data_IF_514019317665
#
_entry.id   IF_514019317665
#
_cell.length_a   1.000
_cell.length_b   1.000
_cell.length_c   1.000
_cell.angle_alpha   90.00
_cell.angle_beta   90.00
_cell.angle_gamma   90.00
#
_symmetry.space_group_name_H-M   'P 1'
#
loop_
_entity.id
_entity.type
_entity.pdbx_description
1 polymer ?
#
# COMPACT_ATOMS: atom_id res chain seq x y z
N UNK A 1 26.96 2.13 8.77
CA UNK A 1 26.92 0.91 7.42
C UNK A 1 25.57 1.31 6.74
N UNK A 2 24.90 1.18 5.44
CA UNK A 2 23.56 0.91 5.18
C UNK A 2 24.11 0.25 4.11
N UNK A 3 22.77 -1.12 3.88
CA UNK A 3 22.71 -1.81 3.13
C UNK A 3 21.68 -1.44 1.91
N UNK A 4 22.11 -1.39 0.88
CA UNK A 4 21.44 -0.98 -0.28
C UNK A 4 19.61 -2.11 -0.65
N UNK A 5 18.43 -1.52 -0.57
CA UNK A 5 17.77 -2.48 -1.07
C UNK A 5 17.03 -2.57 -2.11
N UNK A 6 17.99 -2.19 -3.44
CA UNK A 6 17.86 -3.00 -4.30
C UNK A 6 18.95 -4.00 -4.94
N UNK A 7 20.14 -3.95 -4.12
CA UNK A 7 20.99 -4.79 -4.57
C UNK A 7 21.91 -5.29 -3.33
N UNK A 8 21.37 -5.07 -2.32
CA UNK A 8 22.22 -5.44 -0.72
C UNK A 8 23.78 -5.33 -0.32
N UNK A 9 24.45 -4.50 -1.46
CA UNK A 9 25.64 -3.98 -1.28
C UNK A 9 25.59 -2.71 -0.05
N UNK A 10 26.50 -3.14 0.93
CA UNK A 10 26.89 -2.39 2.18
C UNK A 10 27.57 -1.25 1.45
N UNK A 11 27.26 0.04 1.79
CA UNK A 11 26.98 1.32 1.42
C UNK A 11 28.19 1.95 2.55
N UNK A 12 28.82 2.91 2.38
CA UNK A 12 29.22 4.09 3.79
C UNK A 12 27.92 4.84 4.46
N UNK A 13 27.79 5.18 5.54
CA UNK A 13 26.91 5.81 6.25
C UNK A 13 26.79 7.17 5.60
N UNK A 14 27.23 7.90 5.13
CA UNK A 14 27.28 9.02 4.42
C UNK A 14 26.77 9.11 3.08
N UNK A 15 26.73 7.82 2.57
CA UNK A 15 26.96 8.06 0.93
C UNK A 15 24.79 8.11 0.80
N UNK A 16 24.93 9.21 -0.22
CA UNK A 16 23.37 9.05 -0.76
C UNK A 16 23.11 8.04 -1.77
N UNK A 17 23.83 7.62 -2.65
CA UNK A 17 24.18 6.67 -3.58
C UNK A 17 24.34 5.18 -3.09
N UNK A 18 24.24 4.18 -3.93
CA UNK A 18 24.98 2.77 -3.85
C UNK A 18 25.95 3.43 -4.45
N UNK A 19 26.82 2.80 -4.26
CA UNK A 19 28.40 2.48 -4.81
C UNK A 19 28.53 1.66 -6.14
N UNK A 20 27.40 0.77 -5.96
CA UNK A 20 27.62 -0.78 -6.85
C UNK A 20 26.45 -0.47 -7.67
N UNK A 21 25.48 -0.20 -7.63
CA UNK A 21 24.02 -0.08 -8.46
C UNK A 21 23.16 1.22 -8.65
N UNK A 22 24.15 2.58 -8.12
CA UNK A 22 23.23 3.80 -8.22
C UNK A 22 22.16 4.10 -7.59
N UNK A 23 21.28 3.18 -7.25
CA UNK A 23 20.31 3.32 -6.10
C UNK A 23 20.48 4.48 -5.12
N UNK A 24 19.15 5.22 -5.17
CA UNK A 24 19.30 5.85 -3.61
C UNK A 24 19.32 5.17 -2.55
N UNK A 25 20.04 5.79 -1.20
CA UNK A 25 19.89 5.18 0.02
C UNK A 25 20.13 6.40 0.90
N UNK A 26 19.42 7.31 0.63
CA UNK A 26 18.86 8.20 1.65
C UNK A 26 17.96 9.43 0.78
N UNK A 27 16.62 9.77 1.58
CA UNK A 27 15.84 10.26 1.22
C UNK A 27 15.92 11.84 2.22
N UNK A 28 16.36 12.35 1.15
CA UNK A 28 16.14 14.25 1.65
C UNK A 28 15.08 14.57 2.09
N UNK A 29 14.62 15.55 3.55
CA UNK A 29 12.95 15.93 3.03
C UNK A 29 13.13 17.23 2.91
N UNK A 30 12.13 17.18 2.14
CA UNK A 30 12.03 18.95 1.41
C UNK A 30 11.54 19.70 1.78
N UNK A 31 11.13 19.94 3.36
CA UNK A 31 10.79 20.99 4.98
C UNK A 31 11.84 21.29 5.02
N UNK A 32 13.11 20.37 5.56
CA UNK A 32 13.75 20.72 6.30
C UNK A 32 15.70 19.68 5.85
N UNK A 33 15.67 19.42 4.80
CA UNK A 33 16.46 18.91 4.55
C UNK A 33 17.67 18.09 4.98
N UNK A 34 16.89 17.49 6.30
CA UNK A 34 17.36 16.23 6.65
C UNK A 34 17.55 15.13 5.90
N UNK A 35 18.49 14.35 5.84
CA UNK A 35 18.93 12.91 5.31
C UNK A 35 18.45 11.73 5.74
N UNK A 36 17.07 11.13 5.67
CA UNK A 36 16.65 10.00 6.39
C UNK A 36 16.90 9.11 5.13
N UNK A 37 16.75 7.57 6.38
CA UNK A 37 17.29 6.40 5.13
C UNK A 37 16.03 6.69 4.11
N UNK A 38 16.07 5.21 3.68
CA UNK A 38 15.51 5.26 2.38
C UNK A 38 13.98 4.40 2.79
N UNK A 39 13.92 3.73 3.67
CA UNK A 39 12.75 3.21 4.51
C UNK A 39 12.01 3.83 5.40
N UNK A 40 12.60 5.12 5.74
CA UNK A 40 11.97 5.80 6.44
C UNK A 40 10.54 6.70 6.26
N UNK A 41 9.47 6.23 7.04
CA UNK A 41 8.17 7.44 6.72
C UNK A 41 8.33 8.01 7.31
N UNK A 42 8.78 8.86 7.97
CA UNK A 42 8.76 9.81 8.56
C UNK A 42 10.56 10.96 8.87
N UNK A 43 10.54 11.91 8.30
CA UNK A 43 11.70 12.62 8.45
C UNK A 43 12.11 12.58 10.16
N UNK A 44 13.10 12.38 10.41
CA UNK A 44 14.15 12.05 11.84
C UNK A 44 14.46 13.77 12.13
N UNK A 45 14.33 14.64 11.56
CA UNK A 45 14.66 16.28 11.97
C UNK A 45 13.36 16.74 12.17
N UNK A 46 12.23 16.79 11.18
CA UNK A 46 11.55 17.91 11.37
C UNK A 46 10.36 17.11 11.56
N UNK A 47 9.78 15.59 11.18
CA UNK A 47 8.54 14.87 11.79
C UNK A 47 7.57 14.70 10.12
N UNK A 48 8.56 15.40 9.50
CA UNK A 48 7.59 15.31 8.18
C UNK A 48 7.49 13.79 7.37
N UNK A 49 6.85 13.96 6.52
CA UNK A 49 6.39 12.55 5.74
C UNK A 49 7.45 12.60 4.22
N UNK A 50 7.91 11.32 4.40
CA UNK A 50 8.99 11.61 3.59
C UNK A 50 8.29 10.84 1.92
N UNK A 51 9.22 10.81 0.90
CA UNK A 51 8.61 10.25 -0.10
C UNK A 51 8.10 8.34 0.01
N UNK A 52 9.23 7.98 1.01
CA UNK A 52 8.86 6.39 1.38
C UNK A 52 7.40 6.34 2.14
N UNK A 53 7.31 6.93 2.94
CA UNK A 53 5.85 7.45 4.06
C UNK A 53 4.95 7.57 2.62
N UNK A 54 4.90 8.52 1.87
CA UNK A 54 3.85 8.92 1.01
C UNK A 54 3.35 7.89 -0.11
N UNK A 55 4.62 6.90 -0.55
CA UNK A 55 4.05 5.74 -1.48
C UNK A 55 3.38 4.39 -0.27
N UNK A 56 4.02 4.71 0.89
CA UNK A 56 3.58 3.45 1.71
C UNK A 56 2.12 3.23 1.81
N UNK A 57 1.59 4.55 2.69
CA UNK A 57 0.42 5.46 2.47
C UNK A 57 -0.42 4.98 1.47
N UNK A 58 0.32 5.28 0.33
CA UNK A 58 -0.89 5.09 -1.65
C UNK A 58 -0.86 3.83 -1.76
N UNK A 59 -0.22 2.70 -1.51
CA UNK A 59 -0.13 1.78 -1.48
C UNK A 59 -1.21 0.78 -0.80
N UNK A 60 -1.44 1.70 0.63
CA UNK A 60 -2.15 0.90 1.47
C UNK A 60 -3.57 1.65 1.52
N UNK A 61 -3.89 2.68 0.64
CA UNK A 61 -5.10 2.99 0.38
C UNK A 61 -5.50 2.34 -1.03
N UNK A 62 -4.67 2.26 -1.88
CA UNK A 62 -5.28 1.23 -3.12
C UNK A 62 -5.46 -0.01 -2.44
N UNK A 63 -5.06 -0.78 -1.79
CA UNK A 63 -5.21 -2.05 -1.12
C UNK A 63 -6.37 -2.16 -0.41
N UNK A 64 -7.00 -1.24 0.22
CA UNK A 64 -7.99 -1.01 0.85
C UNK A 64 -9.40 -1.18 -0.19
N UNK A 65 -8.72 -0.14 -1.06
CA UNK A 65 -9.81 0.12 -2.21
C UNK A 65 -10.38 -0.89 -3.03
N UNK A 66 -9.39 -2.03 -3.19
CA UNK A 66 -9.53 -3.45 -4.00
C UNK A 66 -10.30 -4.25 -3.04
N UNK A 67 -10.25 -4.03 -1.81
CA UNK A 67 -10.71 -4.82 -0.83
C UNK A 67 -12.20 -4.67 -0.41
N UNK A 68 -12.07 -3.12 -0.40
CA UNK A 68 -13.92 -2.43 -0.52
C UNK A 68 -14.58 -3.02 -1.74
N UNK A 69 -13.61 -3.07 -2.91
CA UNK A 69 -14.42 -3.18 -4.15
C UNK A 69 -14.77 -5.30 -3.80
N UNK A 70 -13.73 -5.74 -3.98
CA UNK A 70 -14.23 -7.34 -3.41
C UNK A 70 -15.60 -7.70 -2.38
N UNK A 71 -15.26 -6.72 -1.69
CA UNK A 71 -16.67 -6.77 -0.02
C UNK A 71 -17.83 -6.40 -1.00
N UNK A 72 -18.01 -5.21 -1.70
CA UNK A 72 -19.28 -5.05 -2.47
C UNK A 72 -19.66 -6.10 -3.39
N UNK A 73 -18.61 -6.70 -4.37
CA UNK A 73 -18.95 -7.53 -4.97
C UNK A 73 -19.81 -8.72 -4.41
N UNK A 74 -18.54 -9.20 -3.62
CA UNK A 74 -19.40 -10.38 -2.58
C UNK A 74 -21.18 -10.18 -2.30
N UNK A 75 -20.99 -8.72 -1.73
CA UNK A 75 -22.43 -8.50 -1.00
C UNK A 75 -23.77 -8.71 -2.23
N UNK A 76 -23.04 -8.03 -3.70
CA UNK A 76 -24.23 -7.75 -4.81
C UNK A 76 -24.52 -9.56 -5.20
N UNK A 77 -23.27 -10.34 -5.04
CA UNK A 77 -24.05 -11.80 -5.36
C UNK A 77 -24.43 -12.52 -4.58
N UNK A 78 -24.05 -12.47 -3.21
CA UNK A 78 -25.11 -13.08 -1.81
C UNK A 78 -26.57 -12.34 -2.24
N UNK A 79 -26.65 -11.27 -2.25
CA UNK A 79 -28.21 -10.62 -2.28
C UNK A 79 -28.74 -11.03 -3.79
N UNK A 80 -28.26 -10.99 -4.97
CA UNK A 80 -28.97 -11.98 -6.21
C UNK A 80 -29.28 -13.42 -5.31
N UNK A 81 -28.57 -13.92 -5.09
CA UNK A 81 -28.94 -15.58 -4.39
C UNK A 81 -29.81 -15.70 -3.90
N UNK A 82 -30.06 -14.70 -2.61
CA UNK A 82 -31.17 -14.24 -1.94
C UNK A 82 -32.59 -14.17 -2.75
N UNK A 83 -32.18 -13.40 -3.60
CA UNK A 83 -33.92 -12.59 -4.36
C UNK A 83 -33.96 -13.78 -5.23
N UNK A 84 -33.18 -14.88 -5.75
CA UNK A 84 -33.69 -15.88 -6.85
C UNK A 84 -34.09 -16.83 -6.03
N UNK A 85 -33.58 -17.31 -5.01
CA UNK A 85 -33.83 -18.10 -3.86
C UNK A 85 -35.66 -17.84 -3.66
N UNK A 86 -36.21 -16.78 -3.32
CA UNK A 86 -37.04 -16.55 -2.86
C UNK A 86 -37.99 -16.45 -4.29
N UNK A 87 -37.82 -15.80 -5.45
CA UNK A 87 -38.75 -16.15 -6.21
C UNK A 87 -38.66 -17.45 -6.81
N UNK A 88 -38.13 -18.41 -6.64
CA UNK A 88 -38.68 -19.90 -6.42
C UNK A 88 -39.24 -20.40 -5.56
N UNK A 89 -38.96 -20.02 -4.55
CA UNK A 89 -39.65 -20.41 -3.20
C UNK A 89 -41.38 -19.86 -3.54
N UNK A 90 -41.49 -18.64 -4.28
CA UNK A 90 -42.66 -17.93 -4.52
C UNK A 90 -43.75 -18.52 -5.47
N UNK A 91 -42.74 -19.28 -6.43
CA UNK A 91 -43.24 -20.14 -7.73
C UNK A 91 -43.67 -21.42 -7.17
N UNK A 92 -42.83 -21.92 -6.84
CA UNK A 92 -43.57 -23.32 -5.88
C UNK A 92 -44.67 -22.85 -5.05
N UNK A 93 -44.65 -22.27 -4.30
CA UNK A 93 -46.07 -21.91 -2.86
C UNK A 93 -47.12 -21.24 -4.26
N UNK A 94 -47.20 -20.64 -5.45
CA UNK A 94 -48.18 -20.59 -5.96
C UNK A 94 -48.46 -21.82 -6.93
N UNK A 95 -47.98 -22.56 -7.50
CA UNK A 95 -48.13 -23.95 -8.10
C UNK A 95 -48.71 -24.63 -7.37
N UNK A 96 -48.35 -25.01 -6.11
CA UNK A 96 -49.30 -26.30 -5.06
C UNK A 96 -50.71 -25.67 -4.48
#
# INVERSE_FOLDING_TARGET
MTQCLNCEHKNPAAADFCTKCGAKTKIECDKCGFKSPPDSEFCGGCGELTEYGDRMRLAERLVEEERQKKIALKRKIMFAYIVFALLLILAITLWL
#
